data_IF_278613049532
#
_entry.id   IF_278613049532
#
_cell.length_a   1.000
_cell.length_b   1.000
_cell.length_c   1.000
_cell.angle_alpha   90.00
_cell.angle_beta   90.00
_cell.angle_gamma   90.00
#
_symmetry.space_group_name_H-M   'P 1'
#
loop_
_entity.id
_entity.type
_entity.pdbx_description
1 polymer ?
#
# COMPACT_ATOMS: atom_id res chain seq x y z
N UNK A 1 -23.54 74.29 36.13
CA UNK A 1 -25.48 73.98 35.60
C UNK A 1 -25.48 73.81 34.56
N UNK A 2 -25.73 72.31 34.91
CA UNK A 2 -27.26 71.28 34.96
C UNK A 2 -28.24 71.65 33.69
N UNK A 3 -28.48 70.44 33.18
CA UNK A 3 -29.80 70.37 32.47
C UNK A 3 -29.75 70.52 30.79
N UNK A 4 -30.08 69.51 29.93
CA UNK A 4 -30.88 68.57 29.94
C UNK A 4 -31.10 68.11 28.48
N UNK A 5 -29.92 67.00 27.82
CA UNK A 5 -30.93 65.89 27.47
C UNK A 5 -32.13 65.92 26.78
N UNK A 6 -32.40 64.69 25.66
CA UNK A 6 -33.97 64.42 25.06
C UNK A 6 -34.38 65.42 24.06
N UNK A 7 -34.93 65.49 22.94
CA UNK A 7 -35.29 64.52 22.40
C UNK A 7 -35.34 64.74 20.66
N UNK A 8 -34.88 63.70 20.22
CA UNK A 8 -35.59 63.19 18.67
C UNK A 8 -34.85 61.92 18.57
N UNK A 9 -35.19 60.68 19.53
CA UNK A 9 -35.17 59.42 18.88
C UNK A 9 -36.16 58.33 19.19
N UNK A 10 -37.70 59.30 19.59
CA UNK A 10 -38.25 58.65 19.81
C UNK A 10 -39.67 58.29 18.60
N UNK A 11 -39.21 58.54 17.47
CA UNK A 11 -40.04 57.52 16.28
C UNK A 11 -39.52 56.40 15.72
N UNK A 12 -38.47 55.95 16.15
CA UNK A 12 -38.29 54.69 15.36
C UNK A 12 -38.39 53.47 16.90
N UNK A 13 -39.65 53.55 17.98
CA UNK A 13 -38.94 52.86 18.84
C UNK A 13 -40.72 52.17 19.19
N UNK A 14 -41.42 52.11 17.54
CA UNK A 14 -42.58 51.28 17.68
C UNK A 14 -42.66 49.72 17.21
N UNK A 15 -41.35 49.52 16.65
CA UNK A 15 -41.04 48.37 15.77
C UNK A 15 -40.37 47.19 16.56
N UNK A 16 -40.02 47.16 17.88
CA UNK A 16 -38.80 46.06 18.71
C UNK A 16 -39.75 46.46 20.11
N UNK A 17 -41.25 45.96 20.17
CA UNK A 17 -41.76 44.93 21.53
C UNK A 17 -42.65 44.00 20.63
N UNK A 18 -42.11 42.87 20.06
CA UNK A 18 -43.35 41.46 19.53
C UNK A 18 -42.49 40.84 19.65
N UNK A 19 -41.51 40.56 20.97
CA UNK A 19 -41.09 39.19 21.45
C UNK A 19 -41.28 38.53 22.71
N UNK A 20 -42.45 38.40 22.28
CA UNK A 20 -42.30 37.07 23.62
C UNK A 20 -44.25 36.69 23.63
N UNK A 21 -43.87 35.25 23.42
CA UNK A 21 -45.13 34.47 23.71
C UNK A 21 -46.09 34.16 22.60
N UNK A 22 -46.16 33.08 21.84
CA UNK A 22 -46.70 31.98 21.05
C UNK A 22 -46.03 31.12 21.17
N UNK A 23 -46.29 30.37 22.32
CA UNK A 23 -45.80 29.04 23.31
C UNK A 23 -46.86 27.49 22.02
N UNK A 24 -45.92 27.62 20.58
CA UNK A 24 -46.74 26.49 20.07
C UNK A 24 -45.73 25.22 20.20
N UNK A 25 -45.75 24.35 21.12
CA UNK A 25 -45.10 23.47 20.76
C UNK A 25 -44.64 22.46 20.07
N UNK A 26 -43.03 22.88 20.03
CA UNK A 26 -42.39 21.49 18.95
C UNK A 26 -41.84 20.59 19.73
N UNK A 27 -42.56 18.92 18.87
CA UNK A 27 -41.43 18.20 19.89
C UNK A 27 -39.75 18.25 19.89
N UNK A 28 -39.24 18.22 20.79
CA UNK A 28 -38.32 17.96 21.74
C UNK A 28 -37.74 16.66 20.60
N UNK A 29 -37.25 16.42 19.70
CA UNK A 29 -36.24 15.56 19.05
C UNK A 29 -34.62 15.34 19.80
N UNK A 30 -34.80 14.50 20.81
CA UNK A 30 -33.76 14.20 21.65
C UNK A 30 -32.49 14.11 20.30
N UNK A 31 -31.91 14.78 20.39
CA UNK A 31 -30.25 14.28 19.31
C UNK A 31 -29.40 12.76 19.90
N UNK A 32 -29.42 11.53 19.44
CA UNK A 32 -28.83 10.11 19.90
C UNK A 32 -27.27 11.05 19.06
N UNK A 33 -26.76 11.40 19.96
CA UNK A 33 -25.18 11.49 19.83
C UNK A 33 -25.12 9.64 19.57
N UNK A 34 -24.31 9.42 18.29
CA UNK A 34 -23.63 8.33 17.55
C UNK A 34 -24.16 7.72 15.89
N UNK A 35 -23.52 8.15 15.45
CA UNK A 35 -23.17 8.19 14.25
C UNK A 35 -21.67 8.02 14.19
N UNK A 36 -21.02 7.35 14.68
CA UNK A 36 -19.33 7.22 14.56
C UNK A 36 -19.54 7.01 12.68
N UNK A 37 -18.13 7.84 12.40
CA UNK A 37 -17.33 7.87 11.19
C UNK A 37 -18.32 7.05 10.04
N UNK A 38 -18.77 6.56 8.84
CA UNK A 38 -19.00 5.55 8.12
C UNK A 38 -17.60 5.44 7.62
N UNK A 39 -16.87 4.23 8.26
CA UNK A 39 -15.40 3.54 8.01
C UNK A 39 -16.08 3.10 6.56
N UNK A 40 -15.70 4.11 5.13
CA UNK A 40 -16.47 3.03 4.71
C UNK A 40 -15.56 2.02 3.93
N UNK A 41 -16.25 1.35 4.74
CA UNK A 41 -15.99 -0.32 4.35
C UNK A 41 -15.58 -0.38 2.82
N UNK A 42 -14.65 -1.36 2.43
CA UNK A 42 -14.70 -2.26 1.29
C UNK A 42 -16.34 -2.98 0.94
N UNK A 43 -16.64 -2.38 -0.04
CA UNK A 43 -17.84 -2.95 -0.55
C UNK A 43 -17.81 -4.32 -0.95
N UNK A 44 -18.20 -4.72 0.52
CA UNK A 44 -18.37 -6.23 0.61
C UNK A 44 -19.54 -6.65 0.49
N UNK A 45 -20.04 -7.15 -0.29
CA UNK A 45 -21.21 -7.98 -0.15
C UNK A 45 -21.07 -9.07 0.41
N UNK A 46 -21.93 -9.90 1.42
CA UNK A 46 -21.69 -10.85 2.20
C UNK A 46 -21.07 -12.09 1.34
N UNK A 47 -21.46 -12.19 0.24
CA UNK A 47 -20.79 -13.14 -0.43
C UNK A 47 -19.02 -12.83 -1.05
N UNK A 48 -18.97 -11.58 -1.36
CA UNK A 48 -17.33 -10.82 -1.17
C UNK A 48 -16.74 -11.16 -0.20
N UNK A 49 -17.20 -10.52 0.90
CA UNK A 49 -16.93 -10.77 2.14
C UNK A 49 -16.21 -11.68 2.75
N UNK A 50 -16.70 -13.36 2.16
CA UNK A 50 -16.42 -14.66 2.61
C UNK A 50 -15.61 -14.99 1.42
N UNK A 51 -15.72 -14.65 0.08
CA UNK A 51 -14.24 -14.90 -0.65
C UNK A 51 -13.37 -14.05 -0.23
N UNK A 52 -13.00 -12.96 0.10
CA UNK A 52 -12.07 -12.12 0.52
C UNK A 52 -11.64 -13.15 1.63
N UNK A 53 -12.48 -12.89 2.76
CA UNK A 53 -11.57 -13.78 4.12
C UNK A 53 -11.38 -15.65 3.11
N UNK A 54 -11.80 -15.99 3.15
CA UNK A 54 -11.12 -17.65 2.37
C UNK A 54 -9.73 -16.93 1.36
N UNK A 55 -10.14 -16.02 0.47
CA UNK A 55 -8.80 -15.61 -0.07
C UNK A 55 -7.25 -15.04 0.87
N UNK A 56 -8.07 -14.54 1.70
CA UNK A 56 -6.90 -13.98 3.01
C UNK A 56 -6.43 -14.56 3.41
N UNK A 57 -7.17 -16.27 4.38
CA UNK A 57 -6.77 -17.20 4.73
C UNK A 57 -5.88 -18.18 3.56
N UNK A 58 -6.10 -18.49 2.68
CA UNK A 58 -5.04 -18.97 1.93
C UNK A 58 -3.87 -18.29 1.45
N UNK A 59 -3.48 -17.32 1.75
CA UNK A 59 -2.19 -16.80 1.53
C UNK A 59 -1.06 -17.63 2.43
N UNK A 60 -0.01 -17.80 2.11
CA UNK A 60 0.66 -18.54 3.11
C UNK A 60 1.45 -17.86 3.44
N UNK A 61 2.60 -17.64 4.47
CA UNK A 61 3.41 -17.14 5.17
C UNK A 61 4.70 -17.16 3.78
N UNK A 62 5.64 -15.86 3.33
CA UNK A 62 6.20 -16.01 2.27
C UNK A 62 7.09 -16.13 2.81
N UNK A 63 7.40 -17.46 2.14
CA UNK A 63 9.33 -18.24 1.67
C UNK A 63 9.78 -18.02 0.18
N UNK A 64 10.49 -18.47 -0.01
CA UNK A 64 11.71 -18.45 -1.13
C UNK A 64 11.10 -19.42 -1.91
N UNK A 65 10.63 -20.37 -1.34
CA UNK A 65 9.94 -22.25 -2.48
C UNK A 65 8.38 -21.64 -2.73
N UNK A 66 7.54 -19.84 -1.76
CA UNK A 66 6.57 -20.32 -2.42
C UNK A 66 6.45 -18.96 -3.36
N UNK A 67 7.32 -18.01 -2.96
CA UNK A 67 7.32 -16.67 -3.40
C UNK A 67 6.22 -16.64 -4.78
N UNK A 68 6.15 -17.44 -5.77
CA UNK A 68 5.54 -17.11 -7.25
C UNK A 68 3.94 -17.71 -6.84
N UNK A 69 3.62 -18.65 -5.97
CA UNK A 69 2.20 -18.77 -5.78
C UNK A 69 1.35 -17.99 -4.40
N UNK A 70 2.69 -17.46 -3.45
CA UNK A 70 2.31 -15.70 -2.67
C UNK A 70 1.69 -14.85 -3.25
N UNK A 71 3.00 -14.40 -4.59
CA UNK A 71 2.39 -13.19 -5.55
C UNK A 71 1.28 -13.82 -6.50
N UNK A 72 0.83 -15.23 -6.70
CA UNK A 72 -0.13 -15.19 -7.29
C UNK A 72 -1.31 -14.79 -6.92
N UNK A 73 -1.56 -15.41 -5.27
CA UNK A 73 -2.52 -15.15 -4.48
C UNK A 73 -2.82 -13.58 -4.24
N UNK A 74 -1.50 -12.97 -3.39
CA UNK A 74 -2.02 -11.64 -3.32
C UNK A 74 -2.41 -10.67 -4.58
N UNK A 75 -1.86 -10.97 -6.00
CA UNK A 75 -2.55 -10.35 -6.91
C UNK A 75 -3.77 -10.75 -7.16
N UNK A 76 -4.68 -11.97 -6.66
CA UNK A 76 -5.88 -12.34 -6.73
C UNK A 76 -6.46 -11.49 -6.03
N UNK A 77 -6.04 -11.15 -4.48
CA UNK A 77 -6.47 -10.53 -3.45
C UNK A 77 -6.45 -9.47 -4.10
N UNK A 78 -5.55 -8.39 -4.49
CA UNK A 78 -5.99 -7.20 -5.29
C UNK A 78 -7.23 -6.82 -6.32
N UNK A 79 -7.22 -8.15 -7.34
CA UNK A 79 -8.32 -7.77 -8.53
C UNK A 79 -9.47 -8.43 -7.02
N UNK A 80 -9.77 -9.20 -6.67
CA UNK A 80 -10.84 -8.98 -5.46
C UNK A 80 -11.41 -7.45 -5.05
N UNK A 81 -9.94 -6.93 -4.30
CA UNK A 81 -10.34 -5.74 -4.13
C UNK A 81 -10.50 -4.63 -5.12
N UNK A 82 -10.11 -4.41 -5.63
CA UNK A 82 -10.64 -3.61 -6.98
C UNK A 82 -9.68 -2.68 -7.33
N UNK A 83 -7.89 -2.87 -6.84
CA UNK A 83 -7.02 -2.09 -6.82
C UNK A 83 -5.86 -2.95 -7.64
N UNK A 84 -5.97 -3.52 -8.38
CA UNK A 84 -5.11 -4.28 -8.92
C UNK A 84 -4.28 -3.41 -10.14
N UNK A 85 -5.23 -2.65 -10.61
CA UNK A 85 -4.09 -1.14 -11.79
C UNK A 85 -3.25 -0.08 -10.78
N UNK A 86 -3.70 0.12 -9.55
CA UNK A 86 -3.05 1.11 -8.34
C UNK A 86 -1.79 0.11 -8.08
N UNK A 87 -2.30 -0.66 -8.11
CA UNK A 87 -0.55 -1.78 -7.32
C UNK A 87 0.75 -1.95 -8.27
N UNK A 88 0.08 -2.36 -9.36
CA UNK A 88 0.84 -2.65 -10.44
C UNK A 88 1.30 -1.26 -11.22
N UNK A 89 0.75 -0.09 -10.93
CA UNK A 89 1.21 0.60 -12.14
C UNK A 89 1.64 2.09 -10.82
N UNK A 90 1.41 1.96 -9.75
CA UNK A 90 1.23 2.98 -8.73
C UNK A 90 0.81 4.42 -8.51
N UNK A 91 -0.19 4.37 -9.65
CA UNK A 91 -1.19 5.40 -9.58
C UNK A 91 -2.52 4.94 -10.25
N UNK A 92 -3.67 6.02 -9.89
CA UNK A 92 -3.83 6.73 -8.78
C UNK A 92 -3.40 6.38 -7.19
N UNK A 93 -3.23 6.75 -6.11
CA UNK A 93 -3.15 6.31 -5.19
C UNK A 93 -4.12 5.87 -4.62
N UNK A 94 -3.75 4.43 -3.41
CA UNK A 94 -4.67 3.68 -3.03
C UNK A 94 -5.79 4.62 -2.33
N UNK A 95 -6.87 4.66 -1.33
CA UNK A 95 -7.43 4.95 -0.86
C UNK A 95 -7.04 4.93 0.93
N UNK A 96 -6.84 5.72 1.47
CA UNK A 96 -6.13 5.37 3.00
C UNK A 96 -6.96 4.17 3.95
N UNK A 97 -7.74 3.88 3.77
CA UNK A 97 -8.96 2.49 3.96
C UNK A 97 -7.76 1.32 3.56
N UNK A 98 -7.95 1.39 2.19
CA UNK A 98 -7.54 -0.03 1.51
C UNK A 98 -6.11 0.05 1.45
N UNK A 99 -5.39 0.99 1.65
CA UNK A 99 -3.94 1.20 1.93
C UNK A 99 -3.45 0.26 3.59
N UNK A 100 -3.87 0.78 4.37
CA UNK A 100 -4.04 0.68 5.41
C UNK A 100 -4.63 -0.83 5.66
N UNK A 101 -5.44 -1.61 4.98
CA UNK A 101 -5.59 -2.97 5.46
C UNK A 101 -4.94 -3.70 4.25
N UNK A 102 -3.93 -3.52 3.65
CA UNK A 102 -3.60 -4.04 2.72
C UNK A 102 -1.87 -4.25 3.47
N UNK A 103 -1.45 -3.07 3.85
CA UNK A 103 -0.50 -3.01 4.78
C UNK A 103 -0.35 -4.31 5.54
N UNK A 104 -1.84 -3.90 6.57
CA UNK A 104 -1.54 -5.23 7.83
C UNK A 104 -1.73 -6.41 7.14
N UNK A 105 -2.14 -6.71 5.75
CA UNK A 105 -2.57 -8.38 5.78
C UNK A 105 -0.94 -8.28 5.24
N UNK A 106 -0.29 -7.67 4.44
CA UNK A 106 1.41 -7.54 3.76
C UNK A 106 1.89 -8.16 4.58
N UNK A 107 1.67 -7.43 5.85
CA UNK A 107 2.84 -7.67 6.71
C UNK A 107 2.59 -8.77 7.98
N UNK A 108 1.14 -8.82 7.89
CA UNK A 108 0.87 -10.61 8.66
C UNK A 108 0.92 -11.59 7.74
N UNK A 109 1.94 -11.46 6.57
CA UNK A 109 1.55 -12.72 5.82
C UNK A 109 3.43 -12.91 5.35
N UNK A 110 3.78 -11.71 6.09
CA UNK A 110 5.54 -11.24 6.10
C UNK A 110 6.37 -12.65 7.04
N UNK A 111 7.25 -13.59 6.53
CA UNK A 111 7.89 -13.91 8.02
C UNK A 111 9.11 -13.03 8.46
N UNK A 112 9.28 -12.79 9.98
CA UNK A 112 10.07 -11.75 10.40
C UNK A 112 11.78 -11.99 9.86
N UNK A 113 12.00 -13.24 9.22
CA UNK A 113 13.21 -13.00 8.27
C UNK A 113 13.08 -12.04 6.89
N UNK A 114 12.64 -12.10 6.82
CA UNK A 114 12.01 -11.11 5.51
C UNK A 114 11.86 -9.82 5.53
N UNK A 115 10.91 -9.45 6.74
CA UNK A 115 10.96 -8.45 7.13
C UNK A 115 12.22 -7.22 7.02
N UNK A 116 13.08 -7.71 7.16
CA UNK A 116 14.45 -7.05 7.69
C UNK A 116 14.92 -6.35 6.17
N UNK A 117 15.14 -7.31 5.12
CA UNK A 117 15.51 -6.67 4.01
C UNK A 117 14.51 -6.00 3.14
N UNK A 118 12.90 -5.90 3.34
CA UNK A 118 12.04 -5.78 2.54
C UNK A 118 10.85 -3.96 3.02
N UNK A 119 11.11 -4.31 4.81
CA UNK A 119 10.68 -3.27 5.25
C UNK A 119 11.36 -1.94 5.78
N UNK A 120 11.31 -0.81 5.20
CA UNK A 120 11.71 0.48 6.19
C UNK A 120 11.01 1.54 6.05
N UNK A 121 11.42 2.46 6.91
CA UNK A 121 10.16 3.32 7.75
C UNK A 121 9.75 4.06 6.20
N UNK A 122 10.37 4.20 4.94
CA UNK A 122 9.87 4.53 3.72
C UNK A 122 8.49 3.96 3.39
N UNK A 123 8.78 2.33 3.15
CA UNK A 123 7.53 1.97 2.75
C UNK A 123 6.61 1.13 4.15
N UNK A 124 6.78 1.25 5.50
CA UNK A 124 5.89 0.61 6.50
C UNK A 124 4.57 0.85 6.27
N UNK A 125 4.01 2.10 5.61
CA UNK A 125 2.40 2.64 5.84
C UNK A 125 2.04 2.66 4.32
N UNK A 126 2.80 2.32 3.15
CA UNK A 126 2.59 2.22 1.90
C UNK A 126 2.19 0.98 1.02
N UNK A 127 1.39 0.27 0.72
CA UNK A 127 1.18 -1.02 0.58
C UNK A 127 1.61 -1.06 -1.36
N UNK A 128 1.46 0.15 -1.64
CA UNK A 128 2.29 0.04 -3.05
C UNK A 128 3.72 0.04 -3.07
N UNK A 129 4.33 0.67 -2.21
CA UNK A 129 5.51 0.15 -1.86
C UNK A 129 6.18 -1.15 -1.10
N UNK A 130 5.44 -1.36 -0.34
CA UNK A 130 5.50 -2.81 0.13
C UNK A 130 6.07 -3.64 -0.95
N UNK A 131 4.90 -3.73 -1.70
CA UNK A 131 4.32 -4.86 -2.83
C UNK A 131 5.61 -4.70 -3.89
N UNK A 132 6.05 -3.65 -4.39
CA UNK A 132 7.48 -3.14 -5.40
C UNK A 132 8.40 -3.91 -4.45
N UNK A 133 9.01 -3.67 -3.28
CA UNK A 133 9.86 -3.83 -2.28
C UNK A 133 9.80 -5.59 -2.74
N UNK A 134 8.68 -6.23 -2.22
CA UNK A 134 8.69 -7.45 -2.24
C UNK A 134 8.65 -8.48 -3.92
N UNK A 135 7.98 -7.46 -4.25
CA UNK A 135 8.43 -7.63 -5.89
C UNK A 135 9.97 -7.64 -6.71
N UNK A 136 10.54 -6.77 -6.71
CA UNK A 136 11.64 -6.44 -6.75
C UNK A 136 13.32 -6.89 -5.92
N UNK A 137 12.76 -7.25 -4.63
CA UNK A 137 13.53 -8.03 -3.63
C UNK A 137 13.31 -9.86 -4.16
N UNK A 138 12.49 -9.94 -4.15
CA UNK A 138 12.27 -11.94 -3.89
C UNK A 138 12.19 -12.28 -5.20
N UNK A 139 11.99 -11.31 -6.33
CA UNK A 139 12.65 -11.79 -8.26
C UNK A 139 13.84 -11.70 -8.01
N UNK A 140 14.45 -12.76 -7.70
CA UNK A 140 15.62 -13.12 -8.41
C UNK A 140 15.45 -12.42 -9.71
N UNK A 141 16.19 -11.55 -10.27
CA UNK A 141 15.51 -11.33 -11.64
C UNK A 141 16.21 -12.16 -12.78
N UNK A 142 15.55 -13.49 -13.10
CA UNK A 142 15.92 -14.12 -13.67
C UNK A 142 16.34 -13.47 -15.63
N UNK A 143 15.65 -12.50 -15.48
CA UNK A 143 16.54 -11.67 -17.22
C UNK A 143 17.81 -11.05 -16.60
N UNK A 144 18.34 -10.84 -15.01
CA UNK A 144 19.55 -10.05 -14.80
C UNK A 144 20.68 -11.28 -14.60
N UNK A 145 20.71 -12.73 -14.32
CA UNK A 145 20.97 -13.71 -14.26
C UNK A 145 21.09 -13.94 -15.70
N UNK A 146 19.90 -14.18 -16.38
CA UNK A 146 19.96 -14.88 -18.11
C UNK A 146 20.85 -13.44 -19.22
N UNK A 147 21.06 -12.46 -18.65
CA UNK A 147 21.63 -11.50 -19.33
C UNK A 147 23.16 -11.65 -18.67
N UNK A 148 22.91 -11.68 -16.90
CA UNK A 148 24.78 -11.99 -16.86
C UNK A 148 25.44 -13.35 -17.58
N UNK A 149 24.77 -14.66 -17.24
CA UNK A 149 25.00 -15.66 -18.07
C UNK A 149 25.32 -15.59 -19.88
N UNK A 150 24.57 -14.74 -20.10
CA UNK A 150 24.83 -14.57 -21.67
C UNK A 150 26.14 -13.39 -22.30
N UNK A 151 26.27 -12.64 -21.46
CA UNK A 151 27.07 -11.51 -21.03
C UNK A 151 28.73 -12.27 -21.16
N UNK A 152 28.64 -13.36 -19.87
CA UNK A 152 29.57 -14.22 -19.61
C UNK A 152 30.10 -14.88 -21.08
N UNK A 153 28.93 -15.55 -21.75
CA UNK A 153 29.11 -16.63 -22.56
C UNK A 153 29.36 -15.91 -24.00
N UNK A 154 28.80 -14.81 -23.91
CA UNK A 154 29.64 -14.38 -25.03
C UNK A 154 31.05 -13.49 -25.50
N UNK A 155 31.49 -13.15 -23.57
CA UNK A 155 33.45 -12.95 -23.45
C UNK A 155 33.84 -14.11 -23.80
N UNK A 156 33.34 -15.40 -22.91
CA UNK A 156 34.58 -16.06 -23.43
C UNK A 156 34.54 -16.83 -24.95
N UNK A 157 33.56 -16.75 -25.59
CA UNK A 157 33.51 -17.13 -26.93
C UNK A 157 34.26 -16.00 -27.88
N UNK A 158 34.22 -15.40 -27.49
CA UNK A 158 35.28 -14.04 -28.32
C UNK A 158 36.59 -14.38 -28.04
N UNK A 159 36.94 -14.57 -26.59
CA UNK A 159 38.03 -15.45 -26.16
C UNK A 159 38.80 -16.46 -26.71
N UNK A 160 38.17 -17.52 -27.09
CA UNK A 160 37.75 -18.81 -27.50
C UNK A 160 38.30 -18.46 -29.21
N UNK A 161 37.49 -17.47 -29.77
CA UNK A 161 37.92 -17.07 -31.04
C UNK A 161 39.20 -16.18 -31.45
N UNK A 162 39.56 -15.61 -30.47
CA UNK A 162 41.30 -15.13 -30.88
C UNK A 162 42.24 -16.43 -30.33
N UNK A 163 41.76 -17.57 -30.05
CA UNK A 163 42.55 -19.04 -29.70
C UNK A 163 42.95 -18.83 -28.12
N UNK A 164 41.99 -17.82 -27.40
CA UNK A 164 42.70 -17.83 -26.00
C UNK A 164 41.87 -19.38 -24.87
N UNK A 165 42.30 -20.22 -24.22
CA UNK A 165 41.63 -21.08 -23.64
C UNK A 165 41.93 -20.96 -22.38
N UNK A 166 40.83 -21.13 -21.68
CA UNK A 166 40.41 -21.16 -19.72
C UNK A 166 40.80 -22.43 -18.87
N UNK A 167 41.00 -22.74 -18.33
CA UNK A 167 40.87 -23.60 -17.72
C UNK A 167 39.52 -23.51 -17.22
N UNK A 168 38.52 -24.62 -16.84
CA UNK A 168 37.71 -24.77 -15.92
C UNK A 168 37.53 -24.11 -14.70
N UNK A 169 38.62 -24.09 -13.80
CA UNK A 169 38.98 -24.05 -12.50
C UNK A 169 39.05 -22.14 -12.25
N UNK A 170 39.70 -21.76 -13.23
CA UNK A 170 39.59 -20.21 -13.56
C UNK A 170 38.57 -19.62 -14.34
N UNK A 171 37.71 -20.11 -14.80
CA UNK A 171 36.38 -19.66 -15.38
C UNK A 171 35.44 -19.76 -14.08
N UNK A 172 35.40 -20.29 -13.82
CA UNK A 172 34.73 -20.83 -12.18
C UNK A 172 34.81 -19.94 -10.81
N UNK A 173 36.23 -19.26 -10.83
CA UNK A 173 36.49 -18.58 -10.04
C UNK A 173 36.54 -17.24 -10.58
N UNK A 174 36.78 -16.81 -11.64
CA UNK A 174 36.22 -15.32 -12.36
C UNK A 174 34.71 -15.31 -12.28
N UNK A 175 34.02 -15.87 -12.18
CA UNK A 175 32.18 -16.54 -12.50
C UNK A 175 32.01 -16.03 -11.00
N UNK A 176 32.65 -16.38 -9.94
CA UNK A 176 31.81 -16.46 -8.73
C UNK A 176 32.05 -14.73 -8.24
N UNK A 177 33.29 -14.17 -8.71
CA UNK A 177 33.77 -13.30 -8.51
C UNK A 177 33.19 -11.89 -9.15
N UNK A 178 32.40 -12.23 -10.23
CA UNK A 178 31.29 -11.32 -10.97
C UNK A 178 30.13 -11.51 -10.89
N UNK A 179 29.65 -12.24 -9.75
CA UNK A 179 28.39 -12.57 -9.74
C UNK A 179 27.60 -11.14 -9.10
N UNK A 180 26.41 -10.67 -9.60
CA UNK A 180 25.85 -9.24 -9.57
C UNK A 180 25.35 -9.41 -8.01
N UNK A 181 25.48 -8.01 -7.65
CA UNK A 181 25.26 -7.32 -6.09
C UNK A 181 23.71 -7.68 -5.94
N UNK A 182 23.30 -8.05 -6.71
CA UNK A 182 22.08 -8.68 -6.17
C UNK A 182 21.69 -9.80 -5.49
N UNK A 183 22.75 -10.95 -5.75
CA UNK A 183 23.23 -12.12 -4.72
C UNK A 183 23.86 -12.24 -3.36
N UNK A 184 24.10 -10.97 -3.41
CA UNK A 184 24.83 -10.32 -2.03
C UNK A 184 23.82 -10.66 -1.35
N UNK A 185 22.50 -10.59 -1.26
CA UNK A 185 21.52 -10.55 0.18
C UNK A 185 21.23 -12.03 0.29
N UNK A 186 21.60 -12.87 -0.61
CA UNK A 186 21.59 -14.46 0.33
C UNK A 186 22.10 -14.82 1.25
N UNK A 187 22.28 -14.66 2.24
CA UNK A 187 22.74 -14.68 3.31
C UNK A 187 21.95 -16.45 4.37
#
# INVERSE_FOLDING_TARGET
SQLGLRTTQDQQNSRLTLSRKVLSKRPLIRNPLSKSKQITRFKMDEINATILKTTIEEIPGLTEENYLSWCTRISVLFKLGGVKDQSTNGKPALEESNNTILCAIIIAKLLATTHNNVFNSANEDDAIKLWKAISNNISFEASKLEKFITEVQASLLKMQDVGICMDNDIITYDLLRRLPESLDNIK
#
